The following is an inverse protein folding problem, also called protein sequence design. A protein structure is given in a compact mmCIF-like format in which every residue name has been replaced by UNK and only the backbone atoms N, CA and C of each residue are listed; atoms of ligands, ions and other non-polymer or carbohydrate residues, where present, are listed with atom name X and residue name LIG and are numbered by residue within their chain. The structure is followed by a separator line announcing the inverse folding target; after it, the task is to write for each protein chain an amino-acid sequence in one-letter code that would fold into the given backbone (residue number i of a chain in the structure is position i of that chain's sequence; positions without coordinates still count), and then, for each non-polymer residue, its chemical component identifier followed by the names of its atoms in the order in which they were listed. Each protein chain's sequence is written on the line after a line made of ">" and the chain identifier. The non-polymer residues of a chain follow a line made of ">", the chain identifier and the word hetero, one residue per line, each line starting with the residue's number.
data_IF_783003870367
#
_entry.id   IF_783003870367
#
_cell.length_a   1.000
_cell.length_b   1.000
_cell.length_c   1.000
_cell.angle_alpha   90.00
_cell.angle_beta   90.00
_cell.angle_gamma   90.00
#
_symmetry.space_group_name_H-M   'P 1'
#
loop_
_entity.id
_entity.type
_entity.pdbx_description
1 polymer ?
#
# COMPACT_ATOMS: atom_id res chain seq x y z
N UNK A 1 -26.16 -4.34 26.95
CA UNK A 1 -25.76 -5.30 26.20
C UNK A 1 -25.84 -6.80 26.74
N UNK A 2 -26.31 -7.93 26.27
CA UNK A 2 -26.01 -9.39 26.37
C UNK A 2 -24.93 -9.95 26.24
N UNK A 3 -23.66 -10.61 27.35
CA UNK A 3 -22.76 -10.75 27.74
C UNK A 3 -22.18 -12.25 27.30
N UNK A 4 -22.08 -13.32 27.00
CA UNK A 4 -21.45 -14.35 27.87
C UNK A 4 -20.49 -14.80 29.41
N UNK A 5 -20.89 -15.74 29.79
CA UNK A 5 -20.21 -16.08 31.04
C UNK A 5 -18.31 -15.75 30.57
N UNK A 6 -17.92 -16.24 29.73
CA UNK A 6 -16.68 -15.99 28.87
C UNK A 6 -16.65 -14.82 29.15
N UNK A 7 -16.93 -13.88 28.59
CA UNK A 7 -16.96 -12.40 27.93
C UNK A 7 -16.85 -11.47 29.42
N UNK A 8 -17.44 -12.08 30.45
CA UNK A 8 -18.25 -11.30 31.60
C UNK A 8 -16.90 -11.46 32.29
N UNK A 9 -16.46 -13.05 32.18
CA UNK A 9 -15.04 -13.30 32.92
C UNK A 9 -14.05 -12.47 32.78
N UNK A 10 -13.73 -11.97 31.18
CA UNK A 10 -12.31 -11.86 30.97
C UNK A 10 -12.36 -10.10 31.32
N UNK A 11 -13.66 -9.57 31.04
CA UNK A 11 -13.73 -8.16 31.39
C UNK A 11 -13.72 -8.17 32.58
N UNK A 12 -13.84 -8.86 33.97
CA UNK A 12 -14.14 -8.38 35.28
C UNK A 12 -12.62 -9.30 35.73
N UNK A 13 -11.73 -9.65 34.78
CA UNK A 13 -10.13 -10.70 35.14
C UNK A 13 -10.17 -11.44 36.15
N UNK A 14 -11.68 -12.33 36.08
CA UNK A 14 -12.00 -13.17 37.25
C UNK A 14 -11.87 -14.78 36.32
N UNK A 15 -11.84 -16.11 36.84
CA UNK A 15 -12.01 -17.18 35.74
C UNK A 15 -13.43 -17.37 35.96
N UNK A 16 -13.51 -17.93 34.89
CA UNK A 16 -14.97 -18.83 33.92
C UNK A 16 -15.85 -19.39 35.26
N UNK A 17 -14.94 -19.69 36.16
CA UNK A 17 -15.70 -20.76 37.53
C UNK A 17 -16.04 -19.99 38.27
N UNK A 18 -15.83 -18.94 38.72
CA UNK A 18 -15.85 -18.33 39.39
C UNK A 18 -16.74 -17.16 39.46
N UNK A 19 -17.70 -16.67 37.81
CA UNK A 19 -18.78 -16.21 37.77
C UNK A 19 -19.48 -17.33 37.56
N UNK A 20 -19.20 -18.25 37.24
CA UNK A 20 -20.68 -19.69 37.45
C UNK A 20 -21.05 -19.91 38.89
N UNK A 21 -19.80 -19.71 39.34
CA UNK A 21 -20.57 -19.88 41.17
C UNK A 21 -21.22 -18.55 41.64
N UNK A 22 -20.74 -17.68 41.34
CA UNK A 22 -21.43 -16.37 41.55
C UNK A 22 -23.25 -16.44 41.26
N UNK A 23 -23.04 -16.99 39.73
CA UNK A 23 -24.31 -16.83 39.31
C UNK A 23 -25.40 -18.18 40.20
N UNK A 24 -24.53 -19.43 40.34
CA UNK A 24 -25.28 -19.92 41.21
C UNK A 24 -25.94 -19.67 42.69
N UNK A 25 -25.51 -18.83 43.17
CA UNK A 25 -26.09 -17.97 44.77
C UNK A 25 -27.15 -16.98 44.16
N UNK A 26 -27.20 -16.48 43.06
CA UNK A 26 -28.42 -15.73 42.80
C UNK A 26 -29.45 -16.60 42.68
N UNK A 27 -31.20 -15.76 43.58
CA UNK A 27 -32.04 -16.64 42.94
C UNK A 27 -32.59 -16.99 41.59
N UNK A 28 -33.16 -18.27 41.48
CA UNK A 28 -33.62 -18.53 40.82
C UNK A 28 -34.71 -18.10 39.28
N UNK A 29 -35.28 -17.45 39.80
CA UNK A 29 -36.54 -16.07 39.53
C UNK A 29 -35.34 -15.04 38.48
N UNK A 30 -34.40 -14.44 39.22
CA UNK A 30 -33.22 -13.67 38.44
C UNK A 30 -32.92 -14.38 37.02
N UNK A 31 -32.27 -15.43 37.77
CA UNK A 31 -30.93 -16.20 36.66
C UNK A 31 -32.24 -16.09 35.59
N UNK A 32 -33.16 -16.87 35.40
CA UNK A 32 -34.50 -17.70 34.72
C UNK A 32 -35.01 -16.30 33.76
N UNK A 33 -35.28 -15.22 34.10
CA UNK A 33 -35.36 -13.63 33.67
C UNK A 33 -34.23 -13.65 32.80
N UNK A 34 -33.33 -13.33 33.31
CA UNK A 34 -32.04 -12.42 32.93
C UNK A 34 -31.34 -13.67 31.79
N UNK A 35 -30.88 -14.56 32.05
CA UNK A 35 -30.60 -15.78 31.35
C UNK A 35 -30.84 -16.33 30.14
N UNK A 36 -30.38 -16.33 29.28
CA UNK A 36 -31.27 -16.58 27.45
C UNK A 36 -29.72 -17.73 27.19
N UNK A 37 -30.73 -18.44 27.13
CA UNK A 37 -29.39 -19.75 26.07
C UNK A 37 -29.80 -19.33 24.59
N UNK A 38 -28.76 -18.95 24.11
CA UNK A 38 -28.78 -18.56 22.68
C UNK A 38 -27.61 -19.82 21.76
N UNK A 39 -27.76 -20.58 20.80
CA UNK A 39 -26.83 -21.50 20.32
C UNK A 39 -25.91 -22.41 21.54
N UNK A 40 -27.03 -22.64 21.98
CA UNK A 40 -26.24 -23.44 23.41
C UNK A 40 -25.12 -22.67 24.82
N UNK A 41 -25.00 -21.49 24.10
CA UNK A 41 -24.35 -20.56 25.25
C UNK A 41 -25.24 -19.30 25.86
N UNK A 42 -24.87 -19.55 27.53
CA UNK A 42 -26.00 -18.94 28.30
C UNK A 42 -25.11 -17.44 28.06
N UNK A 43 -25.85 -16.36 27.86
CA UNK A 43 -25.99 -15.09 27.68
C UNK A 43 -26.84 -14.06 28.67
N UNK A 44 -26.16 -13.74 29.87
CA UNK A 44 -26.53 -12.91 30.89
C UNK A 44 -26.83 -11.25 30.74
N UNK A 45 -27.89 -10.97 30.79
CA UNK A 45 -28.53 -9.99 31.10
C UNK A 45 -27.64 -8.57 31.97
N UNK A 46 -27.61 -7.07 31.36
CA UNK A 46 -27.41 -6.41 32.32
C UNK A 46 -27.27 -6.53 34.14
N UNK A 47 -28.55 -6.44 34.41
CA UNK A 47 -29.06 -6.54 35.48
C UNK A 47 -28.29 -7.56 35.67
N UNK A 48 -27.85 -8.84 36.22
CA UNK A 48 -27.29 -10.16 36.16
C UNK A 48 -26.27 -9.73 36.97
N UNK A 49 -25.73 -9.01 35.30
CA UNK A 49 -23.92 -8.56 35.44
C UNK A 49 -23.92 -7.59 36.28
N UNK A 50 -24.62 -7.70 36.96
CA UNK A 50 -23.94 -5.91 38.01
C UNK A 50 -24.06 -6.80 39.26
N UNK A 51 -25.27 -7.51 39.36
CA UNK A 51 -25.30 -8.37 40.76
C UNK A 51 -24.15 -9.13 40.76
N UNK A 52 -23.88 -9.99 40.13
CA UNK A 52 -22.20 -11.16 39.77
C UNK A 52 -21.47 -10.21 40.25
N UNK A 53 -20.83 -9.12 39.87
CA UNK A 53 -19.88 -8.14 40.00
C UNK A 53 -19.89 -7.37 41.25
N UNK A 54 -20.88 -6.68 41.50
CA UNK A 54 -21.71 -6.24 42.86
C UNK A 54 -21.08 -7.17 44.16
N UNK A 55 -21.50 -8.61 43.88
CA UNK A 55 -21.16 -9.90 44.58
C UNK A 55 -19.37 -10.11 44.86
N UNK A 56 -19.17 -9.80 43.92
CA UNK A 56 -17.38 -9.85 43.85
C UNK A 56 -16.61 -8.70 44.50
N UNK A 57 -17.32 -7.37 44.83
CA UNK A 57 -16.95 -6.23 44.92
C UNK A 57 -15.98 -5.55 43.86
N UNK A 58 -16.29 -6.00 42.38
CA UNK A 58 -15.72 -5.54 41.05
C UNK A 58 -16.72 -4.88 40.87
N UNK A 59 -15.78 -3.50 40.05
CA UNK A 59 -16.46 -2.59 38.77
C UNK A 59 -16.45 -3.49 37.56
N UNK A 60 -17.27 -3.73 36.97
CA UNK A 60 -17.41 -3.44 35.43
C UNK A 60 -16.61 -2.87 34.84
N UNK A 61 -15.53 -2.71 34.78
CA UNK A 61 -14.68 -1.47 33.93
C UNK A 61 -14.92 -1.65 32.95
N UNK A 62 -14.90 -0.06 32.39
CA UNK A 62 -14.98 0.22 30.84
C UNK A 62 -14.03 0.23 30.34
N UNK A 63 -13.48 -1.36 29.83
CA UNK A 63 -12.19 -1.64 29.30
C UNK A 63 -12.32 -1.58 27.49
N UNK A 64 -13.54 -0.99 26.98
CA UNK A 64 -13.59 -0.24 25.90
C UNK A 64 -13.00 0.87 25.60
N UNK A 65 -12.62 1.55 26.51
CA UNK A 65 -11.90 3.11 26.06
C UNK A 65 -10.54 2.41 25.82
N UNK A 66 -10.06 2.23 26.55
CA UNK A 66 -8.30 2.41 26.60
C UNK A 66 -8.01 1.26 25.07
N UNK A 67 -8.58 0.48 25.17
CA UNK A 67 -8.30 -0.29 23.63
C UNK A 67 -8.63 0.26 22.71
N UNK A 68 -9.39 1.15 22.45
CA UNK A 68 -10.11 1.42 21.38
C UNK A 68 -9.16 3.05 20.57
N UNK A 69 -8.25 3.47 21.43
CA UNK A 69 -7.60 4.31 21.48
C UNK A 69 -6.48 3.69 21.11
N UNK A 70 -5.84 2.66 20.89
CA UNK A 70 -4.15 1.88 20.97
C UNK A 70 -4.81 1.48 18.96
N UNK A 71 -5.99 0.90 19.16
CA UNK A 71 -6.69 0.38 17.98
C UNK A 71 -7.30 1.89 16.81
N UNK A 72 -7.66 2.51 17.06
CA UNK A 72 -7.58 3.70 16.00
C UNK A 72 -6.79 4.64 15.81
N UNK A 73 -5.52 4.32 16.74
CA UNK A 73 -4.12 5.11 16.29
C UNK A 73 -3.54 3.70 15.44
N UNK A 74 -3.51 2.73 15.66
CA UNK A 74 -3.29 1.67 14.20
C UNK A 74 -3.71 1.70 13.22
N UNK A 75 -4.87 1.80 13.57
CA UNK A 75 -6.16 2.18 11.88
C UNK A 75 -5.11 3.29 10.61
N UNK A 76 -5.41 4.46 11.63
CA UNK A 76 -4.96 5.78 11.25
C UNK A 76 -3.61 5.75 10.46
N UNK A 77 -2.64 4.56 11.33
CA UNK A 77 -1.57 4.36 10.56
C UNK A 77 -1.47 3.89 9.14
N UNK A 78 -2.66 2.66 9.71
CA UNK A 78 -2.12 1.64 8.24
C UNK A 78 -2.89 2.23 7.33
N UNK A 79 -3.95 3.12 7.11
CA UNK A 79 -4.34 4.25 6.45
C UNK A 79 -4.21 5.01 5.86
N UNK A 80 -2.81 5.67 6.63
CA UNK A 80 -1.97 6.53 6.28
C UNK A 80 -0.65 5.66 5.15
N UNK A 81 -0.25 4.79 5.50
CA UNK A 81 0.14 3.93 4.95
C UNK A 81 -0.09 3.30 3.58
N UNK A 82 -1.49 2.76 3.38
CA UNK A 82 -2.37 2.54 2.29
C UNK A 82 -2.02 3.64 1.10
N UNK A 83 -2.41 4.97 1.67
CA UNK A 83 -2.48 6.08 0.84
C UNK A 83 -1.51 6.69 0.25
N UNK A 84 -0.35 6.54 0.85
CA UNK A 84 0.95 6.56 0.59
C UNK A 84 1.59 5.45 -0.70
N UNK A 85 1.30 4.23 -0.63
CA UNK A 85 1.25 3.16 -1.05
C UNK A 85 0.69 3.08 -2.65
N UNK A 86 -0.86 3.91 -3.00
CA UNK A 86 -1.61 4.17 -3.53
C UNK A 86 -0.82 5.28 -4.45
N UNK A 87 -0.35 5.72 -3.75
CA UNK A 87 -0.05 7.77 -4.76
C UNK A 87 1.68 6.87 -5.49
N UNK A 88 2.67 6.04 -4.53
CA UNK A 88 3.21 5.47 -5.15
C UNK A 88 2.98 4.50 -6.56
N UNK A 89 1.73 3.80 -6.40
CA UNK A 89 1.59 3.15 -7.86
C UNK A 89 1.11 3.71 -8.31
N UNK A 90 0.24 5.04 -8.48
CA UNK A 90 -0.22 5.92 -9.17
C UNK A 90 0.91 6.65 -10.39
N UNK A 91 1.88 7.27 -9.57
CA UNK A 91 3.50 7.85 -10.06
C UNK A 91 4.25 6.70 -10.89
N UNK A 92 4.22 5.46 -10.73
CA UNK A 92 4.87 4.45 -11.27
C UNK A 92 3.92 4.25 -12.54
N UNK A 93 2.73 4.10 -12.34
CA UNK A 93 1.86 3.65 -14.01
C UNK A 93 2.14 5.00 -14.89
N UNK A 94 2.11 6.14 -14.29
CA UNK A 94 2.30 7.12 -15.05
C UNK A 94 3.79 7.57 -16.02
N UNK A 95 4.63 6.66 -14.81
CA UNK A 95 6.12 6.79 -15.49
C UNK A 95 5.91 5.84 -16.21
N UNK A 96 5.59 4.68 -16.18
CA UNK A 96 5.30 3.58 -17.31
C UNK A 96 4.39 4.08 -18.43
N UNK A 97 3.94 4.34 -18.32
CA UNK A 97 2.67 5.22 -19.42
C UNK A 97 3.90 6.28 -20.40
N UNK A 98 3.98 7.19 -20.19
CA UNK A 98 5.68 7.74 -20.29
C UNK A 98 6.52 6.98 -21.10
N UNK A 99 6.96 6.11 -20.77
CA UNK A 99 8.10 5.45 -21.25
C UNK A 99 7.50 4.47 -22.55
N UNK A 100 6.08 4.33 -22.58
CA UNK A 100 5.87 3.45 -23.79
C UNK A 100 5.30 4.35 -24.77
N UNK A 101 4.47 5.83 -24.32
CA UNK A 101 4.34 6.22 -25.20
C UNK A 101 6.26 7.09 -26.57
N UNK A 102 6.71 7.27 -25.28
CA UNK A 102 8.15 7.67 -25.80
C UNK A 102 8.68 6.45 -26.59
N UNK A 103 8.73 5.26 -26.47
CA UNK A 103 9.21 4.27 -27.16
C UNK A 103 8.46 4.05 -28.67
N UNK A 104 7.09 4.24 -28.38
CA UNK A 104 5.95 4.44 -29.52
C UNK A 104 6.47 5.18 -30.95
N UNK A 105 6.62 6.27 -30.08
CA UNK A 105 7.27 7.38 -31.04
C UNK A 105 8.43 7.40 -31.57
N UNK A 106 9.73 6.83 -30.99
CA UNK A 106 10.52 6.37 -31.08
C UNK A 106 10.28 5.35 -32.22
N UNK A 107 10.23 4.27 -32.52
CA UNK A 107 9.77 3.25 -33.29
C UNK A 107 8.98 3.85 -34.53
N UNK A 108 8.07 4.33 -34.60
CA UNK A 108 7.34 5.37 -36.09
C UNK A 108 8.58 6.40 -36.03
N UNK A 109 9.61 7.20 -35.71
CA UNK A 109 10.56 7.52 -36.61
C UNK A 109 11.19 6.53 -36.98
N UNK A 110 11.74 5.84 -36.33
CA UNK A 110 12.44 4.72 -37.34
C UNK A 110 12.39 4.01 -38.76
N UNK A 111 10.50 4.20 -38.26
CA UNK A 111 10.46 3.29 -39.66
C UNK A 111 9.98 4.47 -40.59
N UNK A 112 9.36 5.55 -39.96
CA UNK A 112 9.90 6.93 -40.75
C UNK A 112 11.57 7.61 -41.71
N UNK A 113 12.62 6.39 -41.33
CA UNK A 113 13.70 6.70 -41.76
C UNK A 113 13.76 5.48 -42.53
N UNK A 114 13.21 4.64 -42.29
CA UNK A 114 13.58 3.30 -42.80
C UNK A 114 12.62 3.51 -44.03
N UNK A 115 11.73 3.93 -44.29
CA UNK A 115 10.99 3.92 -45.34
C UNK A 115 11.55 4.49 -46.65
N UNK A 116 12.02 5.95 -46.77
CA UNK A 116 12.93 6.81 -47.49
C UNK A 116 13.81 5.75 -48.15
N UNK A 117 14.48 4.66 -47.67
CA UNK A 117 15.04 3.92 -48.69
C UNK A 117 14.51 2.70 -49.32
N UNK A 118 13.31 2.28 -49.33
CA UNK A 118 12.58 1.56 -50.58
C UNK A 118 11.92 2.36 -51.35
N UNK A 119 12.09 3.49 -52.22
CA UNK A 119 12.22 3.64 -53.64
C UNK A 119 13.45 3.02 -54.41
N UNK A 120 11.99 2.65 -55.56
CA UNK A 120 13.02 1.50 -56.48
C UNK A 120 13.92 2.27 -57.74
N UNK A 121 15.35 2.72 -56.96
CA UNK A 121 15.72 2.75 -58.49
C UNK A 121 16.48 1.61 -58.83
N UNK A 122 15.53 1.11 -59.84
CA UNK A 122 16.00 0.12 -60.69
C UNK A 122 16.90 0.79 -61.80
N UNK A 123 18.04 1.02 -62.19
CA UNK A 123 19.21 0.87 -62.84
C UNK A 123 18.76 1.75 -64.71
N UNK A 124 19.60 2.60 -64.46
CA UNK A 124 20.15 2.62 -66.28
C UNK A 124 21.24 3.22 -65.95
N UNK A 125 22.37 2.48 -66.25
CA UNK A 125 23.83 2.54 -66.58
C UNK A 125 24.18 3.85 -67.79
N UNK A 126 25.17 4.90 -66.87
CA UNK A 126 26.21 4.95 -68.03
C UNK A 126 27.58 5.49 -67.57
N UNK A 127 28.80 5.29 -67.99
CA UNK A 127 30.05 5.53 -67.58
C UNK A 127 30.52 6.91 -67.76
N UNK A 128 31.43 7.39 -67.14
CA UNK A 128 32.89 7.33 -67.21
C UNK A 128 33.25 8.95 -66.23
N UNK A 129 34.65 8.52 -65.59
CA UNK A 129 35.62 8.91 -65.41
C UNK A 129 35.50 10.50 -64.95
N UNK A 130 35.82 10.86 -63.67
CA UNK A 130 37.11 11.54 -63.22
C UNK A 130 37.98 11.70 -61.88
N UNK A 131 38.66 11.51 -61.63
CA UNK A 131 39.89 11.47 -60.38
C UNK A 131 39.71 12.91 -59.77
N UNK A 132 39.62 13.00 -58.38
CA UNK A 132 40.43 13.79 -57.92
C UNK A 132 40.97 13.15 -56.28
N UNK A 133 42.30 12.78 -56.25
CA UNK A 133 43.17 13.00 -55.15
C UNK A 133 43.23 14.18 -54.71
N UNK A 134 43.26 13.87 -53.27
CA UNK A 134 44.96 14.62 -52.47
C UNK A 134 44.14 14.59 -51.00
N UNK A 135 44.94 14.13 -50.55
CA UNK A 135 45.99 14.43 -49.01
C UNK A 135 44.93 15.34 -48.22
N UNK A 136 45.24 15.06 -46.95
CA UNK A 136 44.64 15.65 -45.67
C UNK A 136 46.03 16.85 -45.63
N UNK A 137 45.08 18.22 -44.92
CA UNK A 137 46.56 18.56 -43.90
C UNK A 137 45.95 18.57 -42.22
N UNK A 138 46.77 18.22 -41.65
CA UNK A 138 46.78 18.33 -39.44
C UNK A 138 47.34 20.13 -39.14
N UNK A 139 46.12 20.90 -38.97
CA UNK A 139 46.29 22.10 -38.70
C UNK A 139 45.36 22.39 -37.53
N UNK A 140 46.27 22.88 -36.27
CA UNK A 140 45.77 23.19 -35.09
C UNK A 140 44.32 24.30 -34.99
N UNK A 141 43.87 24.38 -33.59
CA UNK A 141 42.98 24.26 -32.86
C UNK A 141 41.51 25.47 -33.15
N UNK A 142 40.58 24.97 -33.03
CA UNK A 142 39.13 25.43 -33.22
C UNK A 142 38.36 24.38 -31.95
N UNK A 143 38.06 24.84 -30.71
CA UNK A 143 37.40 24.12 -29.85
C UNK A 143 36.13 23.48 -30.54
N UNK A 144 36.18 22.08 -30.26
CA UNK A 144 34.54 21.61 -30.39
C UNK A 144 33.61 21.96 -29.83
N UNK A 145 32.29 21.80 -29.89
CA UNK A 145 31.72 22.38 -28.39
C UNK A 145 31.40 21.43 -27.66
N UNK A 146 30.98 21.60 -26.43
CA UNK A 146 31.22 20.18 -25.44
C UNK A 146 30.04 19.57 -25.59
N UNK A 147 30.43 18.33 -25.49
CA UNK A 147 29.13 17.92 -25.99
C UNK A 147 28.30 17.89 -24.35
N UNK A 148 26.39 17.25 -24.54
CA UNK A 148 25.63 17.55 -23.58
C UNK A 148 25.97 16.64 -22.46
N UNK A 149 26.37 15.58 -22.38
CA UNK A 149 26.81 14.82 -21.60
C UNK A 149 28.09 15.02 -20.67
N UNK A 150 29.58 16.06 -21.48
CA UNK A 150 30.27 16.57 -20.75
C UNK A 150 29.66 17.29 -19.73
N UNK A 151 28.80 18.14 -20.18
CA UNK A 151 28.38 19.07 -19.33
C UNK A 151 27.55 18.63 -17.75
N UNK A 152 26.68 17.60 -18.17
CA UNK A 152 25.75 17.21 -17.18
C UNK A 152 27.23 16.38 -15.98
N UNK A 153 28.09 15.44 -16.47
CA UNK A 153 28.93 14.91 -15.73
C UNK A 153 29.91 15.36 -14.90
N UNK A 154 30.35 16.41 -15.37
CA UNK A 154 32.04 17.00 -15.56
C UNK A 154 32.01 18.12 -14.20
N UNK A 155 30.92 17.89 -13.34
CA UNK A 155 31.18 18.64 -11.96
C UNK A 155 31.90 17.97 -10.95
N UNK A 156 33.10 17.81 -10.80
CA UNK A 156 34.06 18.16 -9.81
C UNK A 156 33.72 17.69 -8.39
N UNK A 157 34.81 16.57 -8.21
CA UNK A 157 34.62 16.46 -7.04
C UNK A 157 35.87 17.83 -5.90
N UNK A 158 35.02 17.67 -4.51
CA UNK A 158 35.91 18.36 -4.01
C UNK A 158 34.91 17.66 -2.43
#
# INVERSE_FOLDING_TARGET
>A
MSKTIKELADELGVPKNKVNYQLSKIDAQSVSKFVKVKHGVKHLETPIQKMIADNMRLKLSDQKSFKNDEFKQVINHLEEQNKAKDQQIKELHRLLDQSQQLQLMTEKKLQALKEPQHAPESDAESRNDLESEASIPSVESAKKPTSFWQRLFSTRKQ
#
